data_IF_118259780415
#
_entry.id   IF_118259780415
#
_cell.length_a   1.000
_cell.length_b   1.000
_cell.length_c   1.000
_cell.angle_alpha   90.00
_cell.angle_beta   90.00
_cell.angle_gamma   90.00
#
_symmetry.space_group_name_H-M   'P 1'
#
loop_
_entity.id
_entity.type
_entity.pdbx_description
1 polymer ?
#
# COMPACT_ATOMS: atom_id res chain seq x y z
N UNK A 1 -21.24 -14.29 1.04
CA UNK A 1 -20.43 -13.17 0.54
C UNK A 1 -21.18 -11.82 1.24
N UNK A 2 -21.06 -11.18 2.22
CA UNK A 2 -21.85 -10.40 3.32
C UNK A 2 -21.34 -8.98 1.84
N UNK A 3 -21.93 -8.58 1.37
CA UNK A 3 -21.78 -6.84 0.69
C UNK A 3 -21.57 -5.80 1.56
N UNK A 4 -20.34 -5.02 1.86
CA UNK A 4 -20.25 -4.06 3.47
C UNK A 4 -20.40 -2.82 2.68
N UNK A 5 -21.64 -2.67 1.77
CA UNK A 5 -21.57 -1.67 1.54
C UNK A 5 -22.63 -0.48 2.26
N UNK A 6 -21.91 0.27 2.50
CA UNK A 6 -22.82 1.76 3.62
C UNK A 6 -22.67 1.12 5.17
N UNK A 7 -21.76 -0.09 5.49
CA UNK A 7 -21.17 0.49 6.48
C UNK A 7 -20.22 1.04 6.52
N UNK A 8 -19.98 1.98 7.69
CA UNK A 8 -18.68 3.33 7.66
C UNK A 8 -17.87 2.83 8.18
N UNK A 9 -16.52 1.72 7.61
CA UNK A 9 -15.51 1.41 8.43
C UNK A 9 -14.78 2.59 8.90
N UNK A 10 -14.94 2.85 10.50
CA UNK A 10 -14.42 3.42 11.02
C UNK A 10 -13.03 3.24 11.58
N UNK A 11 -12.09 3.65 10.29
CA UNK A 11 -10.53 3.51 10.86
C UNK A 11 -10.06 4.87 11.66
N UNK A 12 -9.72 3.87 12.82
CA UNK A 12 -9.00 5.19 14.04
C UNK A 12 -7.23 5.29 13.56
N UNK A 13 -7.32 6.49 12.57
CA UNK A 13 -6.36 7.11 11.96
C UNK A 13 -4.86 6.86 13.08
N UNK A 14 -5.28 6.88 14.29
CA UNK A 14 -3.95 6.68 14.74
C UNK A 14 -3.07 5.52 14.75
N UNK A 15 -3.86 4.67 14.15
CA UNK A 15 -3.54 2.84 14.00
C UNK A 15 -2.54 3.39 12.59
N UNK A 16 -3.13 4.18 11.97
CA UNK A 16 -2.68 3.94 10.51
C UNK A 16 -1.20 4.19 10.39
N UNK A 17 -0.55 3.07 9.64
CA UNK A 17 0.72 2.88 9.54
C UNK A 17 0.91 3.40 7.57
N UNK A 18 1.13 4.34 7.25
CA UNK A 18 1.65 4.35 5.94
C UNK A 18 2.88 3.67 5.55
N UNK A 19 2.40 2.38 4.99
CA UNK A 19 3.89 1.75 4.53
C UNK A 19 3.53 1.63 2.54
N UNK A 20 4.42 1.07 1.89
CA UNK A 20 4.55 1.14 0.32
C UNK A 20 4.41 -0.51 0.49
N UNK A 21 4.06 -1.56 -0.24
CA UNK A 21 4.46 -2.94 -0.76
C UNK A 21 5.26 -2.68 -1.67
N UNK A 22 6.70 -3.41 -1.82
CA UNK A 22 7.19 -3.35 -3.14
C UNK A 22 7.18 -4.63 -3.88
N UNK A 23 6.86 -5.65 -3.03
CA UNK A 23 6.61 -7.52 -3.38
C UNK A 23 5.83 -8.00 -2.69
N UNK A 24 5.17 -9.30 -3.44
CA UNK A 24 4.37 -10.09 -2.66
C UNK A 24 4.89 -11.31 -3.12
N UNK A 25 5.25 -12.39 -2.26
CA UNK A 25 5.87 -13.46 -2.76
C UNK A 25 4.74 -14.49 -3.40
N UNK A 26 3.22 -14.58 -3.45
CA UNK A 26 2.18 -14.82 -4.08
C UNK A 26 2.77 -16.53 -4.16
N UNK A 27 3.30 -17.25 -2.96
CA UNK A 27 3.63 -18.61 -3.07
C UNK A 27 3.73 -18.45 -1.62
N UNK A 28 3.77 -20.16 -0.86
CA UNK A 28 4.36 -20.30 -0.01
C UNK A 28 5.88 -19.94 -0.32
N UNK A 29 6.57 -19.27 0.79
CA UNK A 29 7.86 -18.90 1.12
C UNK A 29 8.43 -19.51 2.72
N UNK A 30 9.72 -20.05 2.70
CA UNK A 30 10.18 -20.18 3.90
C UNK A 30 10.96 -18.76 4.15
N UNK A 31 10.32 -17.73 5.08
CA UNK A 31 10.84 -16.44 5.53
C UNK A 31 12.19 -16.72 5.80
N UNK A 32 12.67 -17.00 6.56
CA UNK A 32 14.35 -17.60 7.31
C UNK A 32 15.14 -17.22 5.71
N UNK A 33 14.40 -18.23 4.83
CA UNK A 33 15.60 -17.38 3.09
C UNK A 33 15.57 -16.31 2.53
N UNK A 34 14.10 -15.53 3.47
CA UNK A 34 14.48 -14.00 2.59
C UNK A 34 15.13 -13.02 3.49
N UNK A 35 15.40 -13.37 4.92
CA UNK A 35 15.83 -12.66 5.91
C UNK A 35 16.96 -11.91 5.57
N UNK A 36 18.11 -12.36 4.28
CA UNK A 36 19.34 -11.69 4.42
C UNK A 36 19.13 -10.77 3.09
N UNK A 37 18.42 -10.80 2.51
CA UNK A 37 17.83 -10.41 1.17
C UNK A 37 16.78 -8.85 1.84
N UNK A 38 16.34 -9.19 2.82
CA UNK A 38 14.97 -8.08 3.24
C UNK A 38 16.16 -7.09 4.18
N UNK A 39 17.15 -7.62 4.94
CA UNK A 39 18.48 -7.08 5.85
C UNK A 39 19.06 -6.22 4.85
N UNK A 40 19.24 -6.79 3.25
CA UNK A 40 19.95 -5.63 2.74
C UNK A 40 19.17 -4.59 1.97
N UNK A 41 17.89 -4.61 2.22
CA UNK A 41 17.08 -3.60 1.42
C UNK A 41 17.06 -2.67 2.44
N UNK A 42 16.75 -2.95 3.94
CA UNK A 42 17.10 -1.90 5.14
C UNK A 42 17.95 -0.93 5.31
N UNK A 43 19.07 -1.41 4.62
CA UNK A 43 20.53 -0.66 4.41
C UNK A 43 20.10 -0.07 3.78
N UNK A 44 19.36 0.36 2.62
CA UNK A 44 19.50 1.28 1.55
C UNK A 44 18.55 2.53 2.10
N UNK A 45 19.53 3.68 1.04
CA UNK A 45 18.94 5.27 1.34
C UNK A 45 17.10 4.81 1.28
N UNK A 46 16.24 5.77 2.02
CA UNK A 46 14.88 5.70 1.73
C UNK A 46 14.52 6.87 0.40
N UNK A 47 13.78 6.70 -0.06
CA UNK A 47 13.15 7.62 -1.63
C UNK A 47 11.99 8.48 -1.24
N UNK A 48 12.13 10.19 -1.35
CA UNK A 48 10.93 10.63 -1.38
C UNK A 48 10.18 10.83 -2.52
N UNK A 49 9.04 10.42 -2.00
CA UNK A 49 7.81 10.87 -3.29
C UNK A 49 6.69 11.38 -2.63
N UNK A 50 6.02 12.20 -4.07
CA UNK A 50 5.08 12.89 -3.46
C UNK A 50 3.96 11.91 -4.25
N UNK A 51 2.88 12.42 -2.66
CA UNK A 51 1.60 11.94 -3.11
C UNK A 51 0.64 13.17 -3.78
N UNK A 52 -0.11 13.02 -5.17
CA UNK A 52 -0.60 13.80 -6.02
C UNK A 52 -2.02 13.64 -5.82
N UNK A 53 -2.18 11.93 -5.98
CA UNK A 53 -3.84 11.90 -6.18
C UNK A 53 -4.12 10.48 -4.92
N UNK A 54 -5.59 10.61 -4.51
CA UNK A 54 -6.22 9.47 -4.31
C UNK A 54 -6.84 8.54 -5.15
N UNK A 55 -6.92 7.60 -5.23
CA UNK A 55 -7.49 6.81 -6.10
C UNK A 55 -8.63 5.60 -5.11
N UNK A 56 -9.82 5.77 -5.57
CA UNK A 56 -10.83 4.70 -5.21
C UNK A 56 -10.30 3.51 -5.97
N UNK A 57 -9.92 2.37 -6.15
CA UNK A 57 -9.51 1.38 -6.51
C UNK A 57 -10.97 0.11 -6.38
N UNK A 58 -10.97 -0.80 -7.32
CA UNK A 58 -11.40 -2.37 -7.14
C UNK A 58 -10.36 -2.91 -7.18
N UNK A 59 -10.25 -3.76 -5.62
CA UNK A 59 -9.34 -5.06 -5.10
C UNK A 59 -10.48 -6.18 -5.15
N UNK A 60 -9.70 -7.40 -6.45
CA UNK A 60 -9.68 -8.51 -7.18
C UNK A 60 -8.67 -9.66 -6.48
N UNK A 61 -9.09 -10.14 -5.97
CA UNK A 61 -8.09 -11.20 -5.23
C UNK A 61 -8.22 -12.14 -6.88
N UNK A 62 -7.49 -12.70 -7.84
CA UNK A 62 -7.43 -13.97 -8.58
C UNK A 62 -6.16 -15.00 -8.03
N UNK A 63 -6.88 -16.08 -7.72
CA UNK A 63 -5.91 -16.98 -7.01
C UNK A 63 -4.99 -16.39 -6.17
N UNK A 64 -3.48 -16.00 -6.11
CA UNK A 64 -2.82 -15.46 -5.53
C UNK A 64 -2.58 -14.55 -5.62
N UNK A 65 -2.90 -13.66 -6.81
CA UNK A 65 -2.84 -12.56 -7.28
C UNK A 65 -3.67 -11.17 -6.53
N UNK A 66 -3.46 -10.52 -6.32
CA UNK A 66 -3.80 -9.01 -6.23
C UNK A 66 -4.04 -8.32 -7.64
N UNK A 67 -5.15 -8.22 -8.17
CA UNK A 67 -5.43 -6.85 -9.20
C UNK A 67 -6.01 -5.89 -8.79
N UNK A 68 -5.91 -5.15 -9.06
CA UNK A 68 -6.41 -3.43 -8.79
C UNK A 68 -6.86 -2.48 -10.12
N UNK A 69 -7.86 -2.14 -10.37
CA UNK A 69 -8.85 -1.47 -11.19
C UNK A 69 -9.13 -0.15 -10.69
N UNK A 70 -8.83 0.83 -10.99
CA UNK A 70 -8.50 2.33 -11.00
C UNK A 70 -10.33 2.43 -11.18
N UNK A 71 -10.80 2.70 -10.24
CA UNK A 71 -11.75 3.37 -10.67
C UNK A 71 -12.56 4.85 -10.87
N UNK A 72 -11.55 5.41 -9.97
CA UNK A 72 -11.65 6.73 -10.28
C UNK A 72 -10.36 7.32 -9.59
N UNK A 73 -9.96 8.78 -9.54
CA UNK A 73 -8.85 9.53 -8.74
C UNK A 73 -9.26 11.15 -8.41
N UNK A 74 -9.18 11.60 -7.28
CA UNK A 74 -9.42 12.97 -7.17
C UNK A 74 -7.95 13.69 -6.80
N UNK A 75 -7.43 14.68 -7.42
CA UNK A 75 -6.13 15.33 -6.72
C UNK A 75 -6.09 15.63 -5.55
N UNK A 76 -5.19 15.51 -4.77
CA UNK A 76 -4.64 16.52 -3.34
C UNK A 76 -3.97 17.83 -3.77
N UNK A 77 -4.70 18.42 -3.40
CA UNK A 77 -3.64 19.73 -4.07
C UNK A 77 -1.95 20.18 -3.95
N UNK A 78 -1.94 21.02 -4.18
CA UNK A 78 0.06 21.07 -3.98
C UNK A 78 0.26 20.87 -2.84
N UNK A 79 1.86 19.89 -3.09
CA UNK A 79 2.58 19.26 -2.11
C UNK A 79 2.87 20.27 -1.28
N UNK A 80 2.85 21.08 -0.12
CA UNK A 80 3.12 21.98 0.48
C UNK A 80 4.55 21.56 0.84
N UNK A 81 5.70 21.84 0.50
CA UNK A 81 7.01 21.68 0.53
C UNK A 81 7.04 21.91 2.19
N UNK A 82 7.40 21.03 3.52
CA UNK A 82 7.97 21.25 4.38
C UNK A 82 9.53 21.55 4.37
N UNK A 83 9.64 23.04 4.74
CA UNK A 83 11.41 23.16 4.25
C UNK A 83 12.33 22.66 5.64
N UNK A 84 13.63 22.59 5.04
CA UNK A 84 14.67 22.07 6.33
C UNK A 84 14.72 22.78 6.91
#
# INVERSE_FOLDING_TARGET
MRDVVGDRAHMDTRYFRPHLSIAYANTDVVVRLLLPMIDELRERPPVTAAVSEVALVELRREGTIYRFDKLMSVPLGPVATASA
#
